data_IF_456910557672
#
_entry.id   IF_456910557672
#
_cell.length_a   1.000
_cell.length_b   1.000
_cell.length_c   1.000
_cell.angle_alpha   90.00
_cell.angle_beta   90.00
_cell.angle_gamma   90.00
#
_symmetry.space_group_name_H-M   'P 1'
#
loop_
_entity.id
_entity.type
_entity.pdbx_description
1 polymer ?
#
# COMPACT_ATOMS: atom_id res chain seq x y z
N UNK A 1 3.68 -14.48 10.72
CA UNK A 1 2.84 -13.72 9.62
C UNK A 1 2.98 -12.38 9.97
N UNK A 2 2.88 -11.68 8.87
CA UNK A 2 3.14 -10.16 8.71
C UNK A 2 1.77 -9.48 8.76
N UNK A 3 1.39 -8.55 9.18
CA UNK A 3 0.30 -7.83 9.24
C UNK A 3 -0.68 -7.34 8.31
N UNK A 4 0.08 -7.54 7.11
CA UNK A 4 -0.80 -7.36 5.18
C UNK A 4 -0.11 -7.36 4.09
N UNK A 5 1.39 -7.64 4.32
CA UNK A 5 2.34 -8.39 3.05
C UNK A 5 2.59 -9.76 3.99
N UNK A 6 2.33 -10.66 2.77
CA UNK A 6 3.07 -11.83 3.37
C UNK A 6 3.59 -12.52 2.15
N UNK A 7 4.36 -14.14 1.87
CA UNK A 7 4.75 -14.65 0.85
C UNK A 7 3.75 -15.02 0.18
N UNK A 8 2.13 -14.81 0.33
CA UNK A 8 0.85 -15.49 -0.32
C UNK A 8 0.74 -14.09 -0.74
N UNK A 9 0.39 -13.22 -1.10
CA UNK A 9 0.86 -11.69 -1.23
C UNK A 9 0.80 -11.44 -3.10
N UNK A 10 -0.18 -11.45 -3.27
CA UNK A 10 0.27 -11.12 -5.13
C UNK A 10 -0.66 -9.99 -5.79
N UNK A 11 0.72 -9.37 -5.90
CA UNK A 11 0.43 -7.54 -6.02
C UNK A 11 -0.22 -7.32 -7.56
N UNK A 12 -1.15 -6.84 -7.98
CA UNK A 12 -1.67 -6.22 -9.23
C UNK A 12 -1.07 -5.18 -9.09
N UNK A 13 -0.57 -4.13 -10.09
CA UNK A 13 -0.17 -2.42 -10.26
C UNK A 13 -1.36 -1.82 -10.70
N UNK A 14 -2.01 -0.37 -10.42
CA UNK A 14 -2.94 0.18 -11.28
C UNK A 14 -1.86 1.31 -11.86
N UNK A 15 -1.89 1.69 -13.03
CA UNK A 15 -1.10 2.94 -13.43
C UNK A 15 0.28 1.72 -13.82
N UNK A 16 0.29 0.59 -14.13
CA UNK A 16 1.33 0.16 -14.33
C UNK A 16 2.77 0.42 -15.35
N UNK A 17 1.87 1.11 -16.12
CA UNK A 17 3.06 0.92 -17.49
C UNK A 17 3.57 2.82 -17.50
N UNK A 18 2.48 3.89 -16.43
CA UNK A 18 3.30 4.66 -15.88
C UNK A 18 4.76 5.29 -15.52
N UNK A 19 5.14 6.44 -15.18
CA UNK A 19 6.62 6.25 -14.86
C UNK A 19 7.11 5.98 -13.55
N UNK A 20 5.62 6.56 -12.77
CA UNK A 20 6.06 6.35 -10.93
C UNK A 20 5.13 4.50 -10.78
N UNK A 21 3.82 4.36 -11.92
CA UNK A 21 4.20 2.38 -11.55
C UNK A 21 4.96 1.80 -12.16
N UNK A 22 6.23 2.17 -12.82
CA UNK A 22 6.80 1.35 -13.86
C UNK A 22 8.27 1.57 -12.39
N UNK A 23 8.91 2.77 -11.57
CA UNK A 23 9.71 2.49 -11.50
C UNK A 23 9.63 1.82 -9.61
N UNK A 24 8.06 1.99 -9.31
CA UNK A 24 8.16 1.39 -8.15
C UNK A 24 7.59 -0.28 -8.24
N UNK A 25 7.26 -0.32 -9.48
CA UNK A 25 6.78 -1.73 -9.39
C UNK A 25 8.05 -2.68 -9.51
N UNK A 26 9.13 -2.47 -10.76
CA UNK A 26 10.64 -2.57 -10.90
C UNK A 26 11.49 -2.81 -9.21
N UNK A 27 11.62 -1.87 -8.50
CA UNK A 27 12.23 -1.95 -7.00
C UNK A 27 11.47 -3.19 -6.09
N UNK A 28 9.75 -3.13 -6.10
CA UNK A 28 9.09 -4.25 -5.62
C UNK A 28 9.56 -5.30 -5.81
N UNK A 29 9.45 -5.71 -7.16
CA UNK A 29 10.03 -6.76 -8.07
C UNK A 29 11.52 -7.26 -7.30
N UNK A 30 12.20 -6.22 -7.81
CA UNK A 30 13.85 -6.27 -7.04
C UNK A 30 13.93 -6.90 -5.06
N UNK A 31 12.86 -6.16 -4.77
CA UNK A 31 13.06 -6.52 -2.94
C UNK A 31 12.32 -7.82 -2.62
N UNK A 32 11.67 -8.36 -3.84
CA UNK A 32 11.09 -9.79 -3.55
C UNK A 32 9.51 -9.98 -3.27
N UNK A 33 8.91 -8.36 -3.97
CA UNK A 33 7.63 -8.73 -3.79
C UNK A 33 6.81 -9.54 -5.02
N UNK A 34 5.58 -10.66 -4.78
CA UNK A 34 5.23 -11.07 -5.91
C UNK A 34 4.29 -10.10 -6.85
N UNK A 35 5.16 -9.57 -7.59
CA UNK A 35 3.89 -8.89 -8.54
C UNK A 35 3.47 -9.60 -9.67
N UNK A 36 2.24 -9.73 -9.84
CA UNK A 36 1.83 -10.44 -10.95
C UNK A 36 1.56 -10.20 -12.77
N UNK A 37 0.79 -8.70 -12.28
CA UNK A 37 0.76 -8.12 -13.40
C UNK A 37 0.13 -6.86 -13.16
N UNK A 38 -0.14 -6.37 -14.33
CA UNK A 38 -0.70 -4.76 -13.64
C UNK A 38 -1.72 -3.79 -14.85
N UNK A 39 -2.22 -3.12 -14.58
CA UNK A 39 -3.50 -2.51 -15.46
C UNK A 39 -3.05 -1.06 -16.23
N UNK A 40 -2.98 -1.08 -17.11
CA UNK A 40 -3.57 0.09 -17.88
C UNK A 40 -4.41 -0.05 -19.28
N UNK A 41 -5.29 1.08 -19.02
CA UNK A 41 -6.04 0.92 -19.99
C UNK A 41 -5.77 0.97 -21.62
N UNK A 42 -6.55 0.43 -22.11
CA UNK A 42 -5.70 0.56 -23.58
C UNK A 42 -4.70 0.28 -23.76
N UNK A 43 -3.37 -0.85 -22.84
CA UNK A 43 -2.59 -1.39 -22.96
C UNK A 43 -2.38 -2.92 -22.61
N UNK A 44 -4.09 -3.38 -22.51
CA UNK A 44 -4.31 -5.07 -22.35
C UNK A 44 -3.24 -5.69 -23.16
N UNK A 45 -2.97 -7.15 -22.99
CA UNK A 45 -2.38 -7.93 -24.29
C UNK A 45 -1.37 -7.58 -24.52
N UNK A 46 -0.11 -6.62 -23.65
CA UNK A 46 0.85 -6.46 -23.74
C UNK A 46 2.35 -6.54 -22.70
N UNK A 47 3.20 -6.98 -22.75
CA UNK A 47 4.03 -7.47 -21.57
C UNK A 47 4.69 -5.68 -21.51
N UNK A 48 5.21 -5.77 -19.85
CA UNK A 48 5.81 -4.62 -19.33
C UNK A 48 6.09 -5.37 -17.78
N UNK A 49 7.66 -5.08 -17.90
CA UNK A 49 8.31 -5.49 -16.63
C UNK A 49 8.13 -6.90 -16.82
N UNK A 50 8.35 -8.06 -17.76
CA UNK A 50 8.13 -9.30 -17.71
C UNK A 50 6.80 -9.62 -17.58
N UNK A 51 6.20 -8.77 -17.02
CA UNK A 51 4.13 -8.85 -16.61
C UNK A 51 3.30 -8.90 -18.11
N UNK A 52 2.44 -9.65 -17.73
CA UNK A 52 0.90 -9.51 -18.05
C UNK A 52 0.44 -7.21 -17.95
N UNK A 53 0.48 -7.02 -18.98
CA UNK A 53 -0.83 -5.86 -18.78
C UNK A 53 -1.84 -6.18 -18.94
N UNK A 54 -3.13 -5.62 -18.13
CA UNK A 54 -4.43 -6.01 -18.26
C UNK A 54 -5.30 -4.45 -18.42
N UNK A 55 -6.29 -4.51 -19.20
CA UNK A 55 -7.23 -3.10 -19.45
C UNK A 55 -8.03 -2.94 -17.98
N UNK A 56 -8.66 -3.93 -17.28
CA UNK A 56 -9.35 -3.35 -15.92
C UNK A 56 -8.78 -4.37 -14.99
N UNK A 57 -8.85 -4.59 -13.95
CA UNK A 57 -8.99 -5.21 -12.42
C UNK A 57 -10.04 -6.86 -13.04
N UNK A 58 -10.85 -6.89 -13.30
CA UNK A 58 -11.30 -7.88 -13.62
C UNK A 58 -10.62 -8.44 -14.23
N UNK A 59 -10.20 -7.71 -15.56
CA UNK A 59 -9.71 -9.23 -16.55
C UNK A 59 -8.42 -10.16 -15.76
N UNK A 60 -7.94 -8.49 -15.37
CA UNK A 60 -6.22 -9.46 -14.08
C UNK A 60 -6.57 -10.68 -13.08
N UNK A 61 -7.77 -10.38 -12.07
CA UNK A 61 -8.90 -11.33 -11.65
C UNK A 61 -8.53 -12.76 -12.21
N UNK A 62 -9.25 -12.47 -13.31
CA UNK A 62 -9.92 -13.84 -13.93
C UNK A 62 -8.35 -14.94 -14.38
N UNK A 63 -7.35 -14.37 -14.85
CA UNK A 63 -6.13 -14.65 -15.45
C UNK A 63 -4.73 -14.73 -14.54
N UNK A 64 -4.66 -14.05 -13.51
CA UNK A 64 -3.97 -14.05 -12.60
C UNK A 64 -4.23 -13.95 -10.90
N UNK A 65 -5.73 -13.99 -10.85
CA UNK A 65 -5.42 -14.33 -9.07
C UNK A 65 -5.00 -13.24 -8.24
N UNK A 66 -4.92 -11.67 -8.76
CA UNK A 66 -4.23 -11.05 -7.74
C UNK A 66 -5.19 -11.10 -6.32
N UNK A 67 -4.80 -10.64 -4.97
CA UNK A 67 -5.11 -10.83 -3.71
C UNK A 67 -4.79 -9.42 -2.96
N UNK A 68 -3.97 -8.38 -3.51
CA UNK A 68 -3.86 -6.93 -3.61
C UNK A 68 -3.16 -6.19 -4.40
N UNK A 69 -4.01 -5.22 -4.49
CA UNK A 69 -3.45 -3.60 -5.29
C UNK A 69 -2.50 -2.92 -4.83
N UNK A 70 -2.11 -1.85 -5.88
CA UNK A 70 -1.35 -1.22 -5.59
C UNK A 70 -1.43 -0.08 -6.74
N UNK A 71 -1.88 1.09 -6.42
CA UNK A 71 -2.28 2.02 -7.42
C UNK A 71 -1.40 3.32 -7.00
N UNK A 72 -0.92 3.91 -8.06
CA UNK A 72 -0.45 5.08 -9.17
C UNK A 72 -0.99 5.51 -10.15
N UNK A 73 -2.55 5.54 -10.69
CA UNK A 73 -3.14 6.60 -11.09
C UNK A 73 -3.02 7.64 -10.98
N UNK A 74 -3.21 8.91 -11.99
CA UNK A 74 -3.21 10.54 -11.47
C UNK A 74 -4.56 10.19 -10.35
N UNK A 75 -4.46 11.53 -9.55
CA UNK A 75 -5.74 11.54 -8.58
C UNK A 75 -7.09 11.56 -8.90
N UNK A 76 -7.15 12.36 -10.05
CA UNK A 76 -9.19 12.14 -10.75
C UNK A 76 -9.16 10.74 -10.84
N UNK A 77 -8.48 9.76 -11.10
CA UNK A 77 -8.76 8.38 -11.31
C UNK A 77 -8.65 7.38 -10.02
N UNK A 78 -8.16 8.19 -8.93
CA UNK A 78 -8.00 6.71 -7.88
C UNK A 78 -9.26 6.41 -7.34
N UNK A 79 -10.46 7.31 -6.99
CA UNK A 79 -11.55 6.86 -6.86
C UNK A 79 -11.76 5.87 -7.82
N UNK A 80 -12.30 5.91 -9.29
CA UNK A 80 -12.03 4.43 -9.97
C UNK A 80 -11.48 3.63 -9.49
N UNK A 81 -9.77 3.65 -9.26
CA UNK A 81 -8.96 2.48 -9.46
C UNK A 81 -9.18 1.67 -8.08
N UNK A 82 -9.30 2.50 -7.05
CA UNK A 82 -10.14 1.98 -5.60
C UNK A 82 -11.09 1.10 -5.83
N UNK A 83 -12.07 1.20 -6.17
CA UNK A 83 -13.63 1.39 -6.37
C UNK A 83 -13.56 -0.22 -7.04
N UNK A 84 -13.28 -0.27 -8.68
CA UNK A 84 -12.87 -1.35 -9.53
C UNK A 84 -12.14 -2.61 -8.84
N UNK A 85 -11.00 -2.07 -8.08
CA UNK A 85 -10.27 -3.41 -7.02
C UNK A 85 -11.05 -3.71 -6.23
N UNK A 86 -12.05 -2.99 -5.32
CA UNK A 86 -12.82 -3.51 -4.43
C UNK A 86 -14.05 -4.46 -5.16
N UNK A 87 -14.49 -4.32 -6.45
CA UNK A 87 -15.43 -4.67 -6.67
C UNK A 87 -15.14 -5.73 -7.14
N UNK A 88 -13.84 -5.92 -7.61
CA UNK A 88 -13.18 -7.39 -8.35
C UNK A 88 -12.84 -8.28 -7.18
N UNK A 89 -13.37 -7.71 -6.30
CA UNK A 89 -12.71 -8.87 -4.70
C UNK A 89 -11.70 -8.61 -4.40
N UNK A 90 -10.49 -7.86 -4.49
CA UNK A 90 -9.34 -7.34 -3.75
C UNK A 90 -10.00 -6.87 -2.59
N UNK A 91 -9.26 -7.22 -1.64
CA UNK A 91 -9.22 -7.13 -0.06
C UNK A 91 -8.28 -6.58 0.25
N UNK A 92 -6.95 -6.21 0.08
CA UNK A 92 -6.14 -5.27 0.76
C UNK A 92 -5.53 -4.51 -0.84
N UNK A 93 -5.95 -3.24 -0.78
CA UNK A 93 -5.68 -2.24 -1.86
C UNK A 93 -4.91 -0.79 -0.88
N UNK A 94 -3.70 -0.27 -1.81
CA UNK A 94 -2.66 0.73 -1.50
C UNK A 94 -2.82 1.73 -2.51
N UNK A 95 -3.28 2.81 -2.07
CA UNK A 95 -3.15 4.26 -3.17
C UNK A 95 -2.05 4.97 -2.73
N UNK A 96 -1.11 5.01 -3.81
CA UNK A 96 0.09 6.36 -2.87
C UNK A 96 -0.39 7.35 -3.82
N UNK A 97 -1.12 8.11 -4.48
CA UNK A 97 -1.74 9.05 -5.30
C UNK A 97 -1.90 10.12 -4.27
N UNK A 98 -1.20 11.15 -4.08
CA UNK A 98 -1.70 12.49 -3.72
C UNK A 98 -2.12 13.60 -4.03
N UNK A 99 -3.36 14.33 -3.63
CA UNK A 99 -4.53 15.45 -4.28
C UNK A 99 -5.59 14.84 -4.45
N UNK A 100 -5.54 13.55 -4.24
CA UNK A 100 -6.97 13.01 -4.04
C UNK A 100 -8.20 13.84 -3.70
N UNK A 101 -9.07 13.69 -4.69
CA UNK A 101 -10.19 15.08 -3.90
C UNK A 101 -10.88 14.67 -3.03
N UNK A 102 -11.07 15.12 -1.61
CA UNK A 102 -11.34 14.65 0.01
C UNK A 102 -13.23 14.05 -0.41
N UNK A 103 -14.02 14.98 -1.33
CA UNK A 103 -15.46 14.79 -1.20
C UNK A 103 -15.45 12.44 -2.32
N UNK A 104 -14.15 12.52 -3.41
CA UNK A 104 -14.17 11.31 -3.69
C UNK A 104 -13.91 10.14 -2.34
N UNK A 105 -13.00 10.47 -1.83
CA UNK A 105 -12.43 9.80 -0.48
C UNK A 105 -13.55 9.59 0.38
N UNK A 106 -14.25 10.48 0.68
CA UNK A 106 -15.78 10.48 1.46
C UNK A 106 -16.88 9.17 0.82
N UNK A 107 -17.23 9.14 -0.61
CA UNK A 107 -17.88 7.78 -1.62
C UNK A 107 -16.58 7.19 -1.47
N UNK A 108 -15.92 7.19 -1.25
CA UNK A 108 -14.84 5.53 -1.46
C UNK A 108 -15.14 4.72 -0.01
N UNK A 109 -14.84 5.99 0.87
CA UNK A 109 -15.30 5.41 2.58
C UNK A 109 -16.30 4.54 2.88
N UNK A 110 -17.58 5.70 1.90
CA UNK A 110 -19.11 4.41 2.47
C UNK A 110 -19.29 3.66 2.15
N UNK A 111 -18.36 2.93 0.89
CA UNK A 111 -18.05 1.86 -0.15
C UNK A 111 -17.84 1.00 0.86
N UNK A 112 -16.06 1.08 0.97
CA UNK A 112 -15.42 0.18 1.53
C UNK A 112 -15.01 -0.15 2.74
N UNK A 113 -16.01 0.99 4.04
CA UNK A 113 -16.13 0.58 5.49
C UNK A 113 -17.13 -0.40 5.26
N UNK A 114 -17.76 -0.60 4.22
CA UNK A 114 -19.13 -1.82 3.71
C UNK A 114 -18.55 -2.89 4.10
N UNK A 115 -17.48 -3.03 3.80
CA UNK A 115 -16.79 -4.45 2.67
C UNK A 115 -15.59 -4.85 3.79
N UNK A 116 -15.42 -6.23 3.42
CA UNK A 116 -13.86 -6.73 4.39
C UNK A 116 -12.76 -6.45 3.65
N UNK A 117 -12.47 -5.10 3.37
CA UNK A 117 -11.38 -4.55 2.90
C UNK A 117 -10.14 -3.60 3.53
N UNK A 118 -9.37 -3.60 3.58
CA UNK A 118 -8.15 -2.61 4.08
C UNK A 118 -7.85 -2.06 2.34
N UNK A 119 -7.87 -0.56 3.51
CA UNK A 119 -7.82 0.68 1.95
C UNK A 119 -6.36 1.04 2.80
N UNK A 120 -5.55 1.05 2.29
CA UNK A 120 -4.13 2.24 2.80
C UNK A 120 -3.77 3.73 1.77
N UNK A 121 -3.70 4.97 2.42
CA UNK A 121 -3.65 5.48 1.59
C UNK A 121 -5.23 6.91 1.39
N UNK A 122 -5.37 7.44 0.67
CA UNK A 122 -4.31 8.00 -0.31
C UNK A 122 -3.20 8.66 0.23
N UNK A 123 -2.62 9.34 -0.66
CA UNK A 123 -1.12 10.07 -0.24
C UNK A 123 -0.36 9.53 0.99
N UNK A 124 -0.08 7.99 0.55
CA UNK A 124 0.97 7.54 1.41
C UNK A 124 2.05 6.81 0.92
N UNK A 125 3.14 6.51 1.65
CA UNK A 125 4.35 6.13 1.32
C UNK A 125 4.37 4.42 0.89
N UNK A 126 3.25 4.00 1.60
CA UNK A 126 2.68 2.26 1.20
C UNK A 126 2.78 1.73 2.67
N UNK A 127 3.13 0.51 2.12
CA UNK A 127 3.61 -1.00 3.53
C UNK A 127 4.38 -1.75 2.93
N UNK A 128 5.63 -2.57 3.91
CA UNK A 128 6.52 -2.83 3.62
C UNK A 128 6.67 -3.54 5.03
N UNK A 129 6.65 -5.42 4.51
CA UNK A 129 7.37 -6.34 5.49
C UNK A 129 8.53 -6.58 5.06
N UNK A 130 9.53 -6.12 5.96
CA UNK A 130 11.17 -6.24 5.76
C UNK A 130 11.28 -7.91 5.32
N UNK A 131 12.06 -8.27 4.32
CA UNK A 131 12.22 -9.41 3.96
C UNK A 131 11.71 -10.18 3.19
N UNK A 132 10.01 -9.95 3.21
CA UNK A 132 8.90 -10.67 3.02
C UNK A 132 8.41 -9.14 1.67
N UNK A 133 8.56 -8.32 1.81
CA UNK A 133 7.65 -7.61 0.25
C UNK A 133 7.38 -6.42 0.67
N UNK A 134 7.27 -5.16 -0.28
CA UNK A 134 6.96 -4.19 -0.22
C UNK A 134 5.29 -3.73 -1.47
N UNK A 135 4.80 -3.10 -0.93
CA UNK A 135 3.78 -1.94 -1.72
C UNK A 135 3.72 -0.77 -1.46
N UNK A 136 4.37 0.15 -2.64
CA UNK A 136 4.78 1.93 -2.18
C UNK A 136 6.06 2.03 -2.50
N UNK A 137 5.89 3.06 -2.20
CA UNK A 137 7.60 3.77 -2.46
C UNK A 137 8.33 3.58 -1.32
N UNK A 138 8.55 3.07 -0.26
CA UNK A 138 9.31 2.90 0.56
C UNK A 138 10.90 2.27 0.50
N UNK A 139 12.03 3.16 0.70
CA UNK A 139 13.41 2.83 0.53
C UNK A 139 13.44 1.15 0.98
N UNK A 140 13.50 0.60 0.27
CA UNK A 140 13.93 -1.21 0.84
C UNK A 140 15.06 -1.24 1.77
N UNK A 141 15.79 -0.64 1.75
CA UNK A 141 17.66 -1.03 2.23
C UNK A 141 17.47 -0.17 3.17
N UNK A 142 16.73 0.58 3.74
CA UNK A 142 16.36 1.14 4.90
C UNK A 142 16.00 0.33 5.85
N UNK A 143 15.29 -0.68 5.54
CA UNK A 143 14.39 -1.42 6.69
C UNK A 143 15.58 -2.86 7.23
N UNK A 144 14.46 -3.29 8.24
CA UNK A 144 15.53 -4.93 8.51
C UNK A 144 14.62 -5.55 9.33
N UNK A 145 14.52 -6.92 8.93
CA UNK A 145 13.72 -7.79 9.62
C UNK A 145 13.76 -7.53 10.92
N UNK A 146 12.86 -7.64 12.15
CA UNK A 146 13.15 -7.06 13.27
C UNK A 146 11.57 -7.07 14.07
N UNK A 147 10.99 -6.96 15.55
CA UNK A 147 9.94 -6.78 16.09
C UNK A 147 9.67 -5.27 16.34
N UNK A 148 9.57 -4.49 15.53
CA UNK A 148 9.12 -3.42 16.13
C UNK A 148 7.79 -2.89 14.73
N UNK A 149 6.89 -2.60 15.14
CA UNK A 149 5.88 -2.50 14.23
C UNK A 149 6.38 -0.15 13.96
N UNK A 150 5.21 -0.20 12.88
CA UNK A 150 5.89 1.31 12.83
C UNK A 150 4.17 1.71 12.13
N UNK A 151 3.71 2.64 12.24
CA UNK A 151 2.52 3.39 11.95
C UNK A 151 2.63 4.51 11.78
N UNK A 152 2.69 5.26 10.48
CA UNK A 152 2.86 6.78 10.72
C UNK A 152 2.10 7.47 9.72
N UNK A 153 1.42 8.96 9.93
CA UNK A 153 1.10 9.91 8.66
C UNK A 153 1.92 10.73 8.03
N UNK A 154 2.79 10.46 8.49
CA UNK A 154 4.11 11.29 7.41
C UNK A 154 5.23 10.67 6.64
N UNK A 155 5.57 11.04 5.31
CA UNK A 155 6.04 10.08 4.24
C UNK A 155 7.68 10.16 5.03
N UNK A 156 7.81 11.37 5.35
CA UNK A 156 9.66 11.84 5.73
C UNK A 156 9.78 11.17 7.40
N UNK A 157 8.80 11.52 7.81
CA UNK A 157 9.23 10.95 9.41
C UNK A 157 8.91 9.14 9.54
N UNK A 158 8.59 8.64 8.68
CA UNK A 158 8.45 7.63 8.26
C UNK A 158 9.80 6.66 8.41
N UNK A 159 10.65 7.20 6.99
CA UNK A 159 12.20 6.86 6.63
C UNK A 159 12.82 6.93 8.11
N UNK A 160 12.95 8.10 8.56
CA UNK A 160 13.73 8.52 9.92
C UNK A 160 13.24 7.75 11.37
N UNK A 161 12.02 7.16 11.35
CA UNK A 161 11.78 5.93 12.77
C UNK A 161 12.46 4.65 12.05
N UNK A 162 11.98 4.49 10.68
CA UNK A 162 12.94 3.52 10.37
C UNK A 162 13.94 3.37 10.60
N UNK A 163 15.05 4.09 9.70
CA UNK A 163 16.20 4.50 9.69
C UNK A 163 17.05 4.18 11.59
N UNK A 164 16.42 4.88 12.14
CA UNK A 164 17.06 4.94 14.11
C UNK A 164 16.53 3.61 14.15
N UNK A 165 15.42 2.66 14.03
CA UNK A 165 15.38 1.44 14.64
C UNK A 165 15.91 0.27 14.00
N UNK A 166 16.00 0.63 12.71
CA UNK A 166 17.69 0.01 12.00
C UNK A 166 18.91 -0.33 12.40
N UNK A 167 19.32 1.12 12.97
CA UNK A 167 20.54 1.49 13.66
C UNK A 167 20.59 0.82 14.65
N UNK A 168 19.58 0.83 15.72
CA UNK A 168 19.33 0.36 16.72
C UNK A 168 19.79 -1.47 16.66
N UNK A 169 19.68 -1.82 15.72
CA UNK A 169 19.24 -3.35 15.21
C UNK A 169 18.05 -3.99 15.93
N UNK A 170 17.09 -2.97 15.98
CA UNK A 170 15.55 -3.50 16.35
C UNK A 170 15.00 -4.02 15.23
N UNK A 171 15.01 -3.50 14.03
CA UNK A 171 14.75 -3.72 13.08
C UNK A 171 12.92 -3.52 12.92
N UNK A 172 12.29 -4.04 11.74
CA UNK A 172 10.97 -3.76 11.87
C UNK A 172 10.05 -5.29 11.34
N UNK A 173 8.87 -5.82 12.44
CA UNK A 173 8.04 -6.91 11.92
C UNK A 173 7.10 -6.24 11.00
N UNK A 174 6.52 -4.51 10.66
CA UNK A 174 6.06 -4.35 9.40
C UNK A 174 5.98 -2.69 9.42
N UNK A 175 6.04 -2.00 8.58
CA UNK A 175 5.97 -0.41 8.39
C UNK A 175 4.72 -0.13 7.72
N UNK A 176 3.73 0.41 8.32
CA UNK A 176 2.52 1.15 7.85
C UNK A 176 2.37 2.71 7.90
N UNK A 177 2.27 3.17 6.21
CA UNK A 177 1.94 4.41 6.13
C UNK A 177 0.50 4.42 5.62
N UNK A 178 -0.13 5.18 6.78
CA UNK A 178 -1.47 5.52 6.31
C UNK A 178 -1.74 6.50 5.38
N UNK A 179 -0.85 7.68 5.54
CA UNK A 179 -1.29 8.52 4.42
C UNK A 179 -1.42 10.09 5.34
N UNK A 180 -1.58 11.40 4.98
CA UNK A 180 -1.40 12.44 5.25
C UNK A 180 -3.14 12.76 5.20
N UNK A 181 -3.61 12.47 4.10
CA UNK A 181 -5.16 13.61 4.04
C UNK A 181 -5.99 13.31 4.85
N UNK A 182 -7.10 14.09 4.98
CA UNK A 182 -8.33 14.23 5.83
C UNK A 182 -8.86 13.33 6.31
N UNK A 183 -8.97 12.35 4.86
CA UNK A 183 -9.93 11.25 4.60
C UNK A 183 -9.03 9.97 4.72
N UNK A 184 -8.58 9.09 5.16
CA UNK A 184 -7.68 8.18 4.75
C UNK A 184 -8.75 6.82 4.61
N UNK A 185 -8.25 5.83 4.17
CA UNK A 185 -8.84 4.12 3.96
C UNK A 185 -8.93 4.16 5.26
N UNK A 186 -7.60 3.83 6.19
CA UNK A 186 -7.52 3.26 7.59
C UNK A 186 -6.88 4.36 8.09
N UNK A 187 -7.57 4.07 9.67
CA UNK A 187 -6.62 5.07 10.57
C UNK A 187 -6.00 4.31 11.37
N UNK A 188 -5.30 5.01 12.63
CA UNK A 188 -4.26 4.54 13.41
C UNK A 188 -4.84 3.26 14.15
N UNK A 189 -6.01 3.02 14.50
CA UNK A 189 -6.91 2.55 15.37
C UNK A 189 -7.32 1.02 14.45
N UNK A 190 -6.86 0.72 13.21
CA UNK A 190 -7.48 0.02 12.37
C UNK A 190 -6.10 -1.11 11.94
N UNK A 191 -4.93 -0.24 12.54
CA UNK A 191 -3.49 -0.99 12.00
C UNK A 191 -3.25 -1.22 13.34
N UNK A 192 -3.61 -1.01 14.42
CA UNK A 192 -3.59 -0.97 15.52
C UNK A 192 -3.87 -1.97 16.47
N UNK A 193 -5.19 -2.40 15.40
CA UNK A 193 -5.84 -3.91 15.49
C UNK A 193 -4.86 -5.03 15.12
N UNK A 194 -4.62 -4.84 13.84
CA UNK A 194 -3.63 -5.95 13.36
C UNK A 194 -2.33 -6.51 14.13
N UNK A 195 -1.73 -5.06 14.90
CA UNK A 195 -0.42 -5.16 15.07
C UNK A 195 -0.52 -5.73 16.63
N UNK A 196 -1.79 -6.08 16.97
CA UNK A 196 -2.18 -6.32 18.63
C UNK A 196 -2.72 -7.95 18.78
N UNK A 197 -2.38 -8.37 17.42
CA UNK A 197 -3.03 -9.84 17.73
C UNK A 197 -1.38 -10.72 16.84
N UNK A 198 -0.37 -9.42 16.08
CA UNK A 198 0.45 -10.18 15.63
C UNK A 198 1.79 -10.03 16.88
N UNK A 199 1.97 -11.55 16.80
CA UNK A 199 3.48 -12.07 17.51
C UNK A 199 4.85 -11.76 17.21
N UNK A 200 4.64 -11.45 16.40
CA UNK A 200 6.20 -10.80 15.62
C UNK A 200 6.39 -9.61 16.16
N UNK A 201 5.47 -9.09 16.71
CA UNK A 201 5.72 -7.16 16.77
C UNK A 201 5.30 -6.92 18.65
N UNK A 202 6.57 -6.53 19.26
CA UNK A 202 7.20 -6.49 20.60
C UNK A 202 7.04 -4.81 21.07
N UNK A 203 6.35 -3.97 19.77
CA UNK A 203 6.42 -2.82 20.08
C UNK A 203 6.45 -1.90 18.94
N UNK A 204 5.49 -0.80 19.19
CA UNK A 204 4.84 -0.23 17.93
C UNK A 204 5.49 1.68 18.24
N UNK A 205 6.14 2.16 17.23
CA UNK A 205 6.29 3.48 16.96
C UNK A 205 5.48 4.00 16.24
N UNK A 206 4.33 4.82 16.79
CA UNK A 206 3.65 5.76 16.02
C UNK A 206 3.76 7.27 15.82
N UNK A 207 3.44 7.62 14.54
CA UNK A 207 4.32 8.88 14.11
C UNK A 207 2.99 9.89 13.68
N UNK A 208 2.43 10.91 14.46
CA UNK A 208 1.66 11.46 13.69
C UNK A 208 2.36 12.70 12.69
N UNK A 209 1.63 13.69 12.48
CA UNK A 209 1.76 14.79 11.42
C UNK A 209 0.94 15.51 12.05
N UNK A 210 1.23 16.54 11.99
CA UNK A 210 0.81 18.37 12.20
C UNK A 210 0.18 18.72 11.21
N UNK A 211 -0.89 19.15 11.25
CA UNK A 211 -2.04 19.66 10.15
C UNK A 211 -2.74 18.42 9.29
N UNK A 212 -2.20 16.74 10.24
CA UNK A 212 -3.53 16.28 9.62
C UNK A 212 -4.62 16.10 10.63
N UNK A 213 -6.03 16.63 9.65
CA UNK A 213 -6.86 17.25 10.82
C UNK A 213 -7.91 16.78 11.64
N UNK A 214 -6.85 15.39 11.87
CA UNK A 214 -7.52 14.83 13.27
C UNK A 214 -6.79 15.36 14.88
N UNK A 215 -6.14 16.70 14.89
CA UNK A 215 -5.94 16.98 16.11
C UNK A 215 -6.69 18.10 15.69
N UNK A 216 -7.32 18.76 14.98
CA UNK A 216 -8.34 19.89 15.34
C UNK A 216 -9.74 19.70 16.08
#
# INVERSE_FOLDING_TARGET
MSILIDKDTRVLVQGFTGSQGTLHSSQSIEYGTNVVGGVTPGKGGTVHLDLPVFNSVNEAVEQVQPNASLIFVPAPFCKGAILEAAEAGIKFIVCITEGVPTLDMLEVKKIVDGLDITLIGPNCPGVITPGVGKMGIMPGEIHLPGRVGIISRSGTLTYEAVKQTTDLGLGQSSCVGIGGDPIPGSSFIDILKLFEVDYQTDAIVMVGEIGAVSYT
#
